data_IF_312318925237
#
_entry.id   IF_312318925237
#
_cell.length_a   1.000
_cell.length_b   1.000
_cell.length_c   1.000
_cell.angle_alpha   90.00
_cell.angle_beta   90.00
_cell.angle_gamma   90.00
#
_symmetry.space_group_name_H-M   'P 1'
#
loop_
_entity.id
_entity.type
_entity.pdbx_description
1 polymer ?
#
# COMPACT_ATOMS: atom_id res chain seq x y z
N UNK A 1 -7.64 -27.30 -2.95
CA UNK A 1 -8.24 -25.77 -2.39
C UNK A 1 -6.82 -25.17 -2.06
N UNK A 2 -7.25 -23.83 -2.38
CA UNK A 2 -6.25 -22.48 -2.15
C UNK A 2 -6.40 -22.01 -1.12
N UNK A 3 -5.00 -22.30 -0.24
CA UNK A 3 -5.03 -21.28 0.86
C UNK A 3 -5.09 -19.79 0.70
N UNK A 4 -5.77 -18.44 0.81
CA UNK A 4 -5.86 -17.32 1.03
C UNK A 4 -4.47 -16.48 0.74
N UNK A 5 -3.33 -16.77 1.23
CA UNK A 5 -2.30 -16.41 1.42
C UNK A 5 -1.67 -16.43 -0.21
N UNK A 6 -2.09 -17.71 -0.52
CA UNK A 6 -1.77 -18.19 -2.08
C UNK A 6 -2.22 -17.33 -3.11
N UNK A 7 -3.40 -16.67 -2.81
CA UNK A 7 -3.89 -15.56 -3.95
C UNK A 7 -3.50 -14.65 -4.17
N UNK A 8 -2.86 -13.84 -2.82
CA UNK A 8 -2.16 -12.21 -3.10
C UNK A 8 -1.23 -12.33 -4.52
N UNK A 9 -1.67 -11.47 -5.00
CA UNK A 9 -0.40 -11.30 -6.37
C UNK A 9 0.65 -10.76 -5.42
N UNK A 10 1.92 -11.33 -6.23
CA UNK A 10 3.40 -10.03 -5.94
C UNK A 10 4.00 -9.65 -7.28
N UNK A 11 4.95 -8.82 -7.27
CA UNK A 11 5.13 -8.61 -8.95
C UNK A 11 6.51 -7.40 -8.50
N UNK A 12 6.98 -6.88 -9.44
CA UNK A 12 7.77 -5.71 -9.53
C UNK A 12 7.26 -4.72 -10.43
N UNK A 13 6.90 -3.59 -9.17
CA UNK A 13 6.12 -2.33 -9.45
C UNK A 13 6.43 -1.37 -10.77
N UNK A 14 7.26 -1.86 -11.37
CA UNK A 14 8.04 -0.97 -12.66
C UNK A 14 7.36 -2.02 -13.57
N UNK A 15 7.40 -3.34 -13.59
CA UNK A 15 6.55 -4.17 -14.89
C UNK A 15 4.92 -4.41 -14.53
N UNK A 16 4.04 -4.15 -13.26
CA UNK A 16 2.80 -3.99 -13.32
C UNK A 16 2.50 -2.83 -12.27
N UNK A 17 1.26 -2.61 -12.98
CA UNK A 17 0.24 -1.32 -12.58
C UNK A 17 -0.24 -1.59 -11.24
N UNK A 18 -0.78 -2.78 -10.79
CA UNK A 18 -1.58 -2.61 -9.72
C UNK A 18 -0.68 -3.35 -8.04
N UNK A 19 0.86 -3.43 -8.62
CA UNK A 19 1.77 -3.33 -7.05
C UNK A 19 1.54 -2.16 -6.47
N UNK A 20 1.96 -2.11 -5.40
CA UNK A 20 1.81 -0.57 -4.84
C UNK A 20 3.32 -0.12 -4.59
N UNK A 21 3.70 0.81 -4.32
CA UNK A 21 5.33 1.60 -4.68
C UNK A 21 5.19 1.90 -3.03
N UNK A 22 6.20 1.18 -1.90
CA UNK A 22 6.46 2.28 -0.82
C UNK A 22 7.38 3.64 -1.15
N UNK A 23 7.06 4.34 -0.60
CA UNK A 23 8.36 5.79 -0.73
C UNK A 23 8.44 5.93 0.49
N UNK A 24 9.80 5.69 1.82
CA UNK A 24 10.51 5.92 2.71
C UNK A 24 11.86 6.04 2.53
N UNK A 25 12.01 6.63 3.52
CA UNK A 25 13.68 6.73 3.94
C UNK A 25 14.83 5.62 3.21
N UNK A 26 15.92 5.33 3.45
CA UNK A 26 16.59 3.87 3.32
C UNK A 26 16.43 3.43 4.54
N UNK A 27 17.33 4.61 5.25
CA UNK A 27 17.73 4.04 7.00
C UNK A 27 17.05 4.96 7.73
N UNK A 28 16.19 4.49 8.59
CA UNK A 28 15.69 5.03 9.51
C UNK A 28 15.89 5.03 11.07
N UNK A 29 16.20 5.59 12.12
CA UNK A 29 16.23 5.55 13.79
C UNK A 29 15.17 5.01 14.54
N UNK A 30 15.69 4.09 15.53
CA UNK A 30 14.42 3.82 16.21
C UNK A 30 14.24 5.15 16.72
N UNK A 31 13.19 5.30 17.00
CA UNK A 31 11.95 6.34 17.90
C UNK A 31 12.17 7.71 16.99
N UNK A 32 12.38 7.59 15.25
CA UNK A 32 12.57 8.73 14.88
C UNK A 32 11.70 8.68 13.74
N UNK A 33 10.58 9.68 13.56
CA UNK A 33 9.27 10.10 12.78
C UNK A 33 9.94 9.99 11.30
N UNK A 34 9.28 8.97 10.66
CA UNK A 34 9.47 9.47 9.13
C UNK A 34 7.72 9.88 8.12
N UNK A 35 8.51 9.76 6.80
CA UNK A 35 7.06 10.05 6.39
C UNK A 35 6.75 9.22 5.21
N UNK A 36 5.60 8.08 5.51
CA UNK A 36 5.52 6.67 4.54
C UNK A 36 4.54 7.26 3.61
N UNK A 37 4.96 7.40 2.29
CA UNK A 37 4.02 7.13 1.07
C UNK A 37 3.76 6.21 0.37
N UNK A 38 2.62 5.50 0.18
CA UNK A 38 2.23 4.27 -0.46
C UNK A 38 1.71 5.28 -2.24
N UNK A 39 1.83 4.71 -3.12
CA UNK A 39 1.37 4.46 -4.58
C UNK A 39 1.14 3.40 -5.57
N UNK A 40 0.57 3.80 -6.14
CA UNK A 40 -0.06 2.71 -7.23
C UNK A 40 0.35 3.61 -8.55
N UNK A 41 0.68 2.50 -9.67
CA UNK A 41 1.14 2.98 -11.14
C UNK A 41 2.10 4.52 -11.27
N UNK A 42 3.36 3.92 -10.89
CA UNK A 42 4.67 4.71 -11.15
C UNK A 42 5.08 5.06 -12.26
N UNK A 43 4.81 3.97 -12.50
CA UNK A 43 5.84 3.34 -14.17
C UNK A 43 4.90 3.34 -15.09
N UNK A 44 3.61 2.22 -14.56
CA UNK A 44 2.64 1.96 -15.66
C UNK A 44 1.21 2.72 -15.06
N UNK A 45 1.01 3.70 -15.55
CA UNK A 45 -0.66 4.06 -14.73
C UNK A 45 -1.72 3.51 -14.61
N UNK A 46 -2.27 2.89 -13.51
CA UNK A 46 -3.63 2.01 -13.24
C UNK A 46 -4.78 2.96 -13.76
N UNK A 47 -5.88 2.64 -14.70
CA UNK A 47 -6.99 3.18 -14.29
C UNK A 47 -7.57 4.14 -13.04
N UNK A 48 -7.61 5.22 -13.14
CA UNK A 48 -9.11 5.82 -12.51
C UNK A 48 -10.11 6.94 -12.50
N UNK A 49 -11.32 5.95 -13.06
CA UNK A 49 -12.18 6.01 -13.58
C UNK A 49 -12.96 5.76 -12.23
N UNK A 50 -14.73 6.37 -11.97
CA UNK A 50 -15.59 5.80 -11.12
C UNK A 50 -15.61 4.01 -11.50
N UNK A 51 -16.09 3.22 -12.77
CA UNK A 51 -16.01 2.17 -12.71
C UNK A 51 -14.82 1.70 -12.50
N UNK A 52 -13.49 1.49 -12.34
CA UNK A 52 -12.25 0.93 -12.41
C UNK A 52 -11.20 2.04 -11.57
N UNK A 53 -11.47 1.63 -10.39
CA UNK A 53 -10.00 2.07 -9.81
C UNK A 53 -9.53 1.30 -7.96
N UNK A 54 -8.75 2.16 -7.77
CA UNK A 54 -7.63 1.47 -6.43
C UNK A 54 -8.95 1.69 -5.20
N UNK A 55 -9.42 0.59 -4.41
CA UNK A 55 -9.71 0.76 -3.80
C UNK A 55 -9.21 1.52 -2.11
N UNK A 56 -8.13 0.61 -2.05
CA UNK A 56 -7.40 1.07 -0.56
C UNK A 56 -5.73 0.70 -1.14
N UNK A 57 -5.11 0.78 0.08
CA UNK A 57 -4.09 0.16 0.04
C UNK A 57 -3.97 0.23 1.91
N UNK A 58 -3.28 -0.85 2.03
CA UNK A 58 -2.71 -0.75 3.45
C UNK A 58 -1.41 -1.27 3.52
N UNK A 59 -0.50 -0.93 4.85
CA UNK A 59 0.62 -1.15 4.86
C UNK A 59 0.81 -1.87 6.22
N UNK A 60 1.88 -2.78 5.94
CA UNK A 60 2.28 -3.76 7.57
C UNK A 60 2.98 -3.70 7.80
N UNK A 61 3.78 -3.13 9.06
CA UNK A 61 5.64 -3.84 9.62
C UNK A 61 5.71 -5.10 9.72
N UNK A 62 6.39 -5.33 9.83
CA UNK A 62 6.87 -7.06 10.22
C UNK A 62 8.17 -6.77 11.18
N UNK A 63 7.98 -7.21 12.52
CA UNK A 63 9.29 -6.30 13.03
C UNK A 63 10.09 -7.64 13.12
N UNK A 64 11.57 -7.34 13.16
CA UNK A 64 12.35 -8.42 12.72
C UNK A 64 12.86 -9.79 13.49
N UNK A 65 12.02 -9.46 15.33
CA UNK A 65 11.97 -10.60 15.95
C UNK A 65 10.24 -10.86 16.01
N UNK A 66 9.79 -10.58 15.66
CA UNK A 66 8.07 -11.07 15.36
C UNK A 66 8.01 -12.16 14.59
N UNK A 67 6.94 -13.07 14.35
CA UNK A 67 6.56 -13.56 13.04
C UNK A 67 5.53 -12.78 12.57
N UNK A 68 4.50 -11.83 13.26
CA UNK A 68 3.29 -11.70 12.64
C UNK A 68 3.73 -10.16 11.87
N UNK A 69 2.87 -9.85 10.76
CA UNK A 69 3.11 -8.08 10.84
C UNK A 69 1.79 -7.66 11.33
N UNK A 70 2.07 -6.20 11.48
CA UNK A 70 1.08 -5.32 12.05
C UNK A 70 0.71 -3.94 11.20
N UNK A 71 -0.59 -3.97 11.07
CA UNK A 71 -1.07 -2.61 10.11
C UNK A 71 -1.00 -1.40 10.91
N UNK A 72 0.01 -0.62 9.87
CA UNK A 72 0.89 0.94 10.67
C UNK A 72 -0.13 1.51 9.94
N UNK A 73 -0.49 1.57 8.80
CA UNK A 73 -1.45 2.65 7.87
C UNK A 73 -2.70 1.23 7.10
N UNK A 74 -3.73 2.21 6.89
CA UNK A 74 -4.81 2.03 5.92
C UNK A 74 -5.44 3.42 4.80
N UNK A 75 -5.04 2.99 3.56
CA UNK A 75 -5.89 4.61 2.96
C UNK A 75 -7.06 3.74 2.20
N UNK A 76 -8.11 4.37 2.73
CA UNK A 76 -9.29 3.55 1.98
C UNK A 76 -9.68 4.86 1.05
N UNK A 77 -9.69 4.85 -0.13
CA UNK A 77 -10.02 5.95 -0.50
C UNK A 77 -11.60 5.87 -0.96
N UNK A 78 -12.77 5.84 0.47
CA UNK A 78 -14.22 6.40 0.24
C UNK A 78 -14.67 7.17 -0.30
N UNK A 79 -14.20 8.45 -0.59
CA UNK A 79 -14.57 9.35 -1.22
C UNK A 79 -14.94 9.13 -2.85
N UNK A 80 -13.77 8.07 -3.53
CA UNK A 80 -14.36 8.06 -4.85
C UNK A 80 -15.20 7.89 -5.06
N UNK A 81 -16.10 8.07 -6.29
CA UNK A 81 -17.61 8.51 -6.55
C UNK A 81 -18.01 8.97 -6.42
N UNK A 82 -18.56 9.27 -4.85
CA UNK A 82 -18.97 10.31 -4.57
C UNK A 82 -19.08 11.43 -4.74
N UNK A 83 -20.32 11.96 -5.63
CA UNK A 83 -20.48 13.61 -6.40
C UNK A 83 -19.26 13.55 -7.58
N UNK A 84 -19.22 12.59 -8.14
CA UNK A 84 -18.09 12.02 -9.63
C UNK A 84 -16.81 12.94 -8.76
N UNK A 85 -16.61 12.48 -8.13
CA UNK A 85 -15.09 12.47 -7.15
C UNK A 85 -14.67 11.98 -7.75
N UNK A 86 -13.01 12.09 -7.81
CA UNK A 86 -11.87 10.91 -8.19
C UNK A 86 -11.27 10.69 -7.51
N UNK A 87 -10.48 9.76 -6.46
CA UNK A 87 -9.77 10.24 -5.78
C UNK A 87 -8.57 9.67 -6.49
N UNK A 88 -7.26 9.88 -5.78
CA UNK A 88 -5.70 9.50 -6.40
C UNK A 88 -5.69 8.14 -5.71
N UNK A 89 -4.80 7.66 -5.98
CA UNK A 89 -4.31 6.11 -5.04
C UNK A 89 -2.82 6.53 -4.38
N UNK A 90 -2.67 7.72 -3.86
CA UNK A 90 -1.83 7.81 -2.98
C UNK A 90 -2.16 8.38 -1.67
N UNK A 91 -1.35 7.21 -0.43
CA UNK A 91 -1.51 7.31 0.54
C UNK A 91 -0.25 8.16 1.67
N UNK A 92 0.00 9.24 2.52
CA UNK A 92 1.02 9.40 3.65
C UNK A 92 0.83 9.71 4.59
N UNK A 93 1.31 8.90 5.39
CA UNK A 93 1.36 9.14 7.13
C UNK A 93 2.64 9.69 7.70
N UNK A 94 2.77 9.72 9.09
CA UNK A 94 4.37 9.98 9.58
C UNK A 94 4.12 8.30 10.79
N UNK A 95 5.27 8.09 10.31
CA UNK A 95 5.49 6.68 11.49
C UNK A 95 6.75 6.99 12.60
N UNK A 96 6.49 6.18 13.48
CA UNK A 96 7.52 5.91 14.75
C UNK A 96 7.73 4.62 14.96
N UNK A 97 8.93 3.94 14.78
CA UNK A 97 9.09 2.38 15.00
C UNK A 97 10.51 2.04 15.82
N UNK A 98 10.12 1.05 16.64
CA UNK A 98 10.32 0.81 17.75
C UNK A 98 11.73 0.03 17.55
N UNK A 99 11.78 -0.83 16.91
CA UNK A 99 12.67 -1.88 16.20
C UNK A 99 12.73 -1.73 14.74
N UNK A 100 13.88 -2.58 14.50
CA UNK A 100 14.18 -2.82 12.78
C UNK A 100 12.80 -3.88 11.88
N UNK A 101 12.79 -3.85 11.25
CA UNK A 101 11.83 -4.67 10.30
C UNK A 101 11.24 -4.30 8.82
N UNK A 102 10.49 -4.56 8.30
CA UNK A 102 9.75 -4.57 7.29
C UNK A 102 8.72 -4.54 6.67
N UNK A 103 8.52 -3.42 5.71
CA UNK A 103 7.08 -2.43 5.52
C UNK A 103 6.79 -3.39 4.17
N UNK A 104 5.46 -3.94 4.08
CA UNK A 104 5.23 -4.54 3.20
C UNK A 104 3.47 -3.70 2.84
N UNK A 105 3.31 -3.67 1.18
CA UNK A 105 1.98 -2.72 1.30
C UNK A 105 1.12 -3.77 0.52
N UNK A 106 -0.17 -3.94 0.78
CA UNK A 106 -1.20 -4.54 -0.63
C UNK A 106 -2.80 -3.50 -0.59
N UNK A 107 -2.94 -3.38 -1.83
CA UNK A 107 -3.44 -2.72 -2.56
C UNK A 107 -4.96 -3.68 -3.18
N UNK A 108 -5.75 -3.08 -3.46
CA UNK A 108 -7.43 -3.76 -3.71
C UNK A 108 -7.88 -3.22 -4.92
N UNK A 109 -8.10 -3.77 -6.35
CA UNK A 109 -8.60 -3.01 -7.23
C UNK A 109 -10.05 -3.69 -7.05
N UNK A 110 -10.39 -2.63 -7.60
CA UNK A 110 -12.12 -3.07 -7.48
C UNK A 110 -12.96 -3.64 -8.60
N UNK A 111 -12.04 -4.17 -9.71
CA UNK A 111 -11.93 -4.82 -11.22
C UNK A 111 -11.30 -6.03 -10.60
N UNK A 112 -9.98 -6.02 -10.62
CA UNK A 112 -8.98 -7.18 -10.50
C UNK A 112 -8.80 -7.76 -9.09
N UNK A 113 -9.19 -7.10 -7.94
CA UNK A 113 -8.88 -7.58 -6.66
C UNK A 113 -7.48 -7.51 -6.24
#
# INVERSE_FOLDING_TARGET
MSKFGELLQSGDWKGEKHVPVIHAPENVGVDEAFELQVSIGDEISHPNTLEHHIAWIKVFFKPEKSKFPVEVADFAFRAHGEYDVVTDYVGKTELTLKESGTLYALSYCNIHG
#
